data_IF_636811705500
#
_entry.id   IF_636811705500
#
_cell.length_a   1.000
_cell.length_b   1.000
_cell.length_c   1.000
_cell.angle_alpha   90.00
_cell.angle_beta   90.00
_cell.angle_gamma   90.00
#
_symmetry.space_group_name_H-M   'P 1'
#
loop_
_entity.id
_entity.type
_entity.pdbx_description
1 polymer ?
#
# COMPACT_ATOMS: atom_id res chain seq x y z
N UNK A 1 -14.17 -3.63 -35.58
CA UNK A 1 -14.22 -2.68 -35.21
C UNK A 1 -13.25 -3.30 -33.51
N UNK A 2 -12.00 -2.83 -33.79
CA UNK A 2 -11.36 -3.34 -32.25
C UNK A 2 -11.27 -2.29 -31.12
N UNK A 3 -12.36 -2.39 -30.00
CA UNK A 3 -12.25 -2.26 -28.45
C UNK A 3 -11.94 -2.15 -27.99
N UNK A 4 -11.09 -1.43 -27.49
CA UNK A 4 -9.59 -1.46 -27.44
C UNK A 4 -10.31 -1.13 -25.81
N UNK A 5 -10.31 -2.07 -24.61
CA UNK A 5 -10.11 -1.77 -23.04
C UNK A 5 -9.79 -0.69 -23.04
N UNK A 6 -10.47 1.07 -22.14
CA UNK A 6 -9.30 2.12 -21.64
C UNK A 6 -9.39 0.92 -20.34
N UNK A 7 -7.84 0.80 -20.23
CA UNK A 7 -7.69 0.70 -18.61
C UNK A 7 -7.25 1.96 -18.33
N UNK A 8 -8.13 2.43 -17.27
CA UNK A 8 -8.14 3.55 -16.53
C UNK A 8 -6.79 3.29 -15.45
N UNK A 9 -5.89 4.01 -16.02
CA UNK A 9 -4.90 4.17 -14.98
C UNK A 9 -5.09 5.14 -14.25
N UNK A 10 -5.40 5.03 -12.89
CA UNK A 10 -5.89 5.79 -11.81
C UNK A 10 -5.05 6.43 -10.96
N UNK A 11 -3.39 6.21 -11.61
CA UNK A 11 -2.29 6.00 -10.64
C UNK A 11 -2.07 7.49 -10.59
N UNK A 12 -2.34 8.61 -9.23
CA UNK A 12 -1.63 9.71 -9.63
C UNK A 12 0.27 9.57 -9.42
N UNK A 13 1.15 10.23 -9.71
CA UNK A 13 2.41 10.44 -9.54
C UNK A 13 3.33 11.46 -9.24
N UNK A 14 3.53 11.42 -7.85
CA UNK A 14 4.17 12.60 -7.56
C UNK A 14 5.91 12.70 -7.28
N UNK A 15 6.79 13.21 -7.63
CA UNK A 15 8.04 13.06 -7.90
C UNK A 15 8.89 13.68 -6.70
N UNK A 16 8.31 14.27 -5.71
CA UNK A 16 8.81 14.23 -4.44
C UNK A 16 7.73 13.66 -3.53
N UNK A 17 6.93 13.15 -3.73
CA UNK A 17 6.45 11.89 -3.03
C UNK A 17 5.49 12.35 -2.34
N UNK A 18 4.49 11.65 -1.68
CA UNK A 18 3.30 11.72 -0.64
C UNK A 18 3.62 11.57 0.82
N UNK A 19 2.78 11.95 1.39
CA UNK A 19 2.62 12.08 3.02
C UNK A 19 2.20 10.44 3.39
N UNK A 20 3.17 10.40 4.46
CA UNK A 20 3.22 8.94 5.15
C UNK A 20 2.56 8.84 5.79
N UNK A 21 1.84 8.10 5.79
CA UNK A 21 0.84 8.07 7.31
C UNK A 21 1.66 8.00 8.29
N UNK A 22 1.25 8.29 9.45
CA UNK A 22 2.07 8.66 10.73
C UNK A 22 1.17 7.71 11.40
N UNK A 23 2.01 6.10 12.11
CA UNK A 23 1.83 5.42 12.63
C UNK A 23 1.55 5.37 14.38
N UNK A 24 2.41 6.53 14.81
CA UNK A 24 1.94 7.04 15.76
C UNK A 24 1.12 7.16 16.82
N UNK A 25 0.83 6.54 17.63
CA UNK A 25 -0.58 6.16 18.38
C UNK A 25 -1.69 5.25 18.01
N UNK A 26 -1.04 4.56 16.95
CA UNK A 26 -2.09 3.61 16.05
C UNK A 26 -2.14 2.49 16.96
N UNK A 27 -3.38 1.73 17.21
CA UNK A 27 -3.49 0.28 17.62
C UNK A 27 -3.19 -1.09 16.76
N UNK A 28 -1.84 -1.40 16.97
CA UNK A 28 -2.13 -2.53 16.14
C UNK A 28 -2.33 -3.50 16.63
N UNK A 29 -3.13 -4.20 15.15
CA UNK A 29 -3.68 -5.90 15.60
C UNK A 29 -3.50 -6.90 15.02
N UNK A 30 -2.56 -6.67 13.89
CA UNK A 30 -2.21 -7.76 13.32
C UNK A 30 -0.83 -7.65 12.37
N UNK A 31 0.05 -8.21 12.84
CA UNK A 31 1.27 -8.90 12.23
C UNK A 31 1.46 -9.96 11.41
N UNK A 32 1.94 -9.98 10.21
CA UNK A 32 1.92 -11.13 9.64
C UNK A 32 3.30 -11.27 8.76
N UNK A 33 3.77 -11.79 8.76
CA UNK A 33 6.21 -12.21 8.08
C UNK A 33 5.28 -13.83 7.06
N UNK A 34 6.05 -13.46 6.06
CA UNK A 34 5.96 -14.44 4.91
C UNK A 34 7.19 -14.57 4.45
N UNK A 35 7.87 -15.44 4.16
CA UNK A 35 9.63 -15.74 3.79
C UNK A 35 9.68 -16.14 2.09
N UNK A 36 9.69 -15.10 1.17
CA UNK A 36 9.59 -15.77 0.01
C UNK A 36 11.29 -15.61 -0.26
N UNK A 37 11.69 -16.73 -1.27
CA UNK A 37 13.35 -16.38 -2.16
C UNK A 37 14.11 -16.21 -1.10
N UNK A 38 14.22 -16.07 0.39
CA UNK A 38 15.32 -15.92 1.35
C UNK A 38 14.79 -14.45 1.57
N UNK A 39 13.38 -13.53 1.35
CA UNK A 39 13.09 -12.40 1.21
C UNK A 39 11.90 -12.47 2.61
N UNK A 40 12.30 -11.64 3.86
CA UNK A 40 10.92 -11.35 4.79
C UNK A 40 10.18 -10.67 4.08
N UNK A 41 8.95 -10.57 4.25
CA UNK A 41 7.81 -10.10 3.85
C UNK A 41 7.39 -9.80 5.36
N UNK A 42 6.96 -8.66 5.63
CA UNK A 42 5.81 -8.23 6.80
C UNK A 42 5.06 -7.34 6.96
N UNK A 43 3.79 -7.75 7.11
CA UNK A 43 2.70 -6.64 6.71
C UNK A 43 2.51 -6.81 8.07
N UNK A 44 1.65 -5.38 8.51
CA UNK A 44 1.40 -4.94 10.19
C UNK A 44 0.75 -4.13 9.53
N UNK A 45 -1.12 -4.22 10.48
CA UNK A 45 -2.19 -3.74 9.99
C UNK A 45 -2.28 -3.28 12.24
N UNK A 46 -3.04 -1.81 11.32
CA UNK A 46 -3.30 -0.90 12.80
C UNK A 46 -4.45 -0.17 12.71
N UNK A 47 -5.46 -0.21 13.78
CA UNK A 47 -6.70 0.73 14.04
C UNK A 47 -6.00 2.13 13.68
N UNK A 48 -7.41 3.04 13.31
CA UNK A 48 -6.71 4.58 13.16
C UNK A 48 -7.99 5.17 14.72
N UNK A 49 -7.53 5.87 15.45
CA UNK A 49 -8.99 6.01 16.12
C UNK A 49 -9.98 7.08 15.65
N UNK A 50 -9.60 7.57 14.36
CA UNK A 50 -11.34 7.85 13.48
C UNK A 50 -11.59 6.47 13.09
N UNK A 51 -11.51 5.25 13.83
CA UNK A 51 -11.76 4.14 13.06
C UNK A 51 -11.89 3.24 11.68
N UNK A 52 -10.98 3.74 11.00
CA UNK A 52 -10.17 3.06 9.92
C UNK A 52 -8.94 2.13 10.12
N UNK A 53 -8.38 1.51 9.08
CA UNK A 53 -6.98 0.80 8.88
C UNK A 53 -6.03 1.45 8.12
N UNK A 54 -4.69 1.08 8.84
CA UNK A 54 -3.84 1.18 8.32
C UNK A 54 -2.74 0.23 7.61
N UNK A 55 -2.55 -0.53 7.02
CA UNK A 55 -1.31 -1.76 6.85
C UNK A 55 -0.03 -1.02 6.11
N UNK A 56 0.79 -1.03 6.56
CA UNK A 56 2.36 -0.95 6.52
C UNK A 56 2.95 -2.75 5.98
N UNK A 57 2.98 -2.33 4.58
CA UNK A 57 4.04 -3.09 3.86
C UNK A 57 5.99 -3.22 3.83
N UNK A 58 6.24 -4.36 4.22
CA UNK A 58 7.83 -3.91 4.39
C UNK A 58 8.58 -5.35 4.30
N UNK A 59 9.97 -4.91 3.80
CA UNK A 59 10.80 -6.09 3.49
C UNK A 59 11.72 -5.31 3.83
N UNK A 60 13.06 -6.85 3.93
CA UNK A 60 14.62 -6.29 3.64
C UNK A 60 14.88 -5.44 4.54
N UNK A 61 14.26 -4.63 5.65
CA UNK A 61 14.67 -3.74 6.30
C UNK A 61 14.00 -1.84 6.06
N UNK A 62 13.27 -2.34 4.39
CA UNK A 62 12.06 -1.68 3.84
C UNK A 62 10.93 -1.11 3.88
N UNK A 63 10.13 -0.18 3.58
CA UNK A 63 8.94 0.12 3.34
C UNK A 63 8.97 0.58 1.87
N UNK A 64 7.30 -0.74 1.70
CA UNK A 64 7.38 -0.26 0.24
C UNK A 64 5.67 -0.26 -0.11
N UNK A 65 5.07 0.18 1.19
CA UNK A 65 3.65 -0.04 0.58
C UNK A 65 2.81 0.65 2.00
N UNK A 66 1.88 1.57 1.85
CA UNK A 66 0.72 1.54 3.11
C UNK A 66 -0.97 1.93 2.18
N UNK A 67 -1.62 0.93 2.41
CA UNK A 67 -2.56 0.52 2.22
C UNK A 67 -3.56 1.60 3.05
N UNK A 68 -4.06 2.26 3.09
CA UNK A 68 -5.45 2.90 3.85
C UNK A 68 -6.79 3.26 3.78
N UNK A 69 -7.39 3.34 4.78
CA UNK A 69 -8.76 2.73 4.93
C UNK A 69 -9.47 3.88 5.95
N UNK A 70 -10.17 4.26 6.05
CA UNK A 70 -10.94 5.81 6.74
C UNK A 70 -12.34 4.80 7.65
N UNK A 71 -12.84 3.79 7.02
CA UNK A 71 -13.67 3.86 7.33
C UNK A 71 -14.45 2.35 7.79
N UNK A 72 -13.26 1.40 7.08
CA UNK A 72 -13.30 0.05 7.36
C UNK A 72 -14.15 -0.27 6.29
N UNK A 73 -14.76 -0.19 5.33
CA UNK A 73 -15.73 -0.24 4.20
C UNK A 73 -14.53 -0.68 2.79
N UNK A 74 -14.68 -1.72 2.54
CA UNK A 74 -14.12 -1.95 1.24
C UNK A 74 -14.98 -1.49 -0.09
N UNK A 75 -14.21 -1.22 -0.95
CA UNK A 75 -12.74 -1.37 -0.92
C UNK A 75 -11.50 -0.03 0.10
N UNK A 76 -10.41 -0.64 -0.07
CA UNK A 76 -9.98 0.42 0.77
C UNK A 76 -9.67 2.02 -0.04
N UNK A 77 -9.59 3.15 0.27
CA UNK A 77 -9.26 4.31 -0.05
C UNK A 77 -8.08 5.05 -0.98
N UNK A 78 -7.17 4.29 -0.70
CA UNK A 78 -6.10 4.35 -1.63
C UNK A 78 -4.43 3.42 -0.99
N UNK A 79 -3.76 3.05 -1.80
CA UNK A 79 -2.60 2.71 -1.50
C UNK A 79 -1.44 3.69 -2.23
N UNK A 80 -0.26 3.87 -1.12
CA UNK A 80 0.57 4.90 -1.70
C UNK A 80 1.80 3.67 -1.59
N UNK A 81 2.61 3.75 -2.99
CA UNK A 81 3.72 3.07 -3.15
C UNK A 81 5.34 3.46 -3.47
N UNK A 82 5.83 2.74 -2.87
CA UNK A 82 7.52 3.23 -3.04
C UNK A 82 8.31 1.90 -3.70
N UNK A 83 8.46 2.04 -4.81
CA UNK A 83 8.42 1.14 -5.71
C UNK A 83 9.89 0.49 -5.58
N UNK A 84 10.74 1.27 -5.47
CA UNK A 84 12.68 1.24 -4.86
C UNK A 84 13.02 0.76 -3.99
N UNK A 85 11.99 1.26 -2.55
CA UNK A 85 12.03 1.37 -1.33
C UNK A 85 13.13 2.74 -1.13
N UNK A 86 12.88 3.19 -1.54
CA UNK A 86 13.81 4.61 -1.24
C UNK A 86 13.62 5.52 0.03
N UNK A 87 12.16 5.15 0.21
CA UNK A 87 12.00 5.72 1.37
C UNK A 87 10.62 6.91 0.63
N UNK A 88 10.39 7.32 -0.50
CA UNK A 88 9.85 8.31 -1.23
C UNK A 88 8.71 7.37 -1.99
N UNK A 89 7.52 7.59 -1.23
CA UNK A 89 6.21 7.33 -1.96
C UNK A 89 6.01 7.92 -3.13
N UNK A 90 6.04 7.47 -4.10
CA UNK A 90 6.19 8.57 -5.55
C UNK A 90 4.22 8.14 -5.99
N UNK A 91 3.81 6.78 -6.13
CA UNK A 91 2.71 6.32 -6.43
C UNK A 91 1.75 6.11 -5.64
N UNK A 92 0.24 6.73 -5.76
CA UNK A 92 -0.86 6.88 -5.06
C UNK A 92 -1.89 6.28 -5.65
N UNK A 93 -2.37 4.54 -6.02
CA UNK A 93 -3.33 4.58 -6.31
C UNK A 93 -4.74 4.58 -5.49
N UNK A 94 -6.18 5.04 -5.81
CA UNK A 94 -7.73 5.12 -5.53
C UNK A 94 -8.22 3.77 -5.18
N UNK A 95 -8.94 3.78 -4.40
CA UNK A 95 -10.21 2.81 -4.62
C UNK A 95 -10.94 2.66 -6.26
N UNK A 96 -10.35 1.33 -6.49
CA UNK A 96 -10.91 1.17 -7.70
C UNK A 96 -10.41 1.61 -9.56
N UNK A 97 -9.20 1.77 -8.90
CA UNK A 97 -8.04 1.99 -9.67
C UNK A 97 -7.23 0.57 -10.17
N UNK A 98 -6.91 -0.13 -11.09
CA UNK A 98 -6.27 -1.26 -11.70
C UNK A 98 -4.84 -0.83 -10.98
N UNK A 99 -3.95 -1.69 -9.93
CA UNK A 99 -2.84 -1.51 -9.69
C UNK A 99 -2.22 -2.57 -9.57
N UNK A 100 -0.60 -2.92 -10.01
CA UNK A 100 -0.13 -4.36 -10.55
C UNK A 100 0.68 -4.24 -9.50
N UNK A 101 -0.50 -5.84 -8.49
CA UNK A 101 0.54 -5.53 -7.28
C UNK A 101 1.90 -6.42 -7.36
N UNK A 102 2.91 -5.96 -7.16
CA UNK A 102 4.18 -5.92 -7.08
C UNK A 102 4.61 -7.63 -7.36
N UNK A 103 5.40 -7.81 -8.04
CA UNK A 103 5.52 -9.69 -7.68
C UNK A 103 6.02 -9.91 -6.28
N UNK A 104 7.02 -9.08 -5.99
CA UNK A 104 7.25 -9.53 -4.46
C UNK A 104 5.91 -9.47 -3.87
N UNK A 105 4.73 -8.75 -3.24
CA UNK A 105 3.66 -8.69 -3.05
C UNK A 105 2.79 -10.02 -3.20
N UNK A 106 3.50 -10.55 -3.95
CA UNK A 106 2.03 -11.51 -4.83
C UNK A 106 2.28 -13.24 -4.61
N UNK A 107 3.76 -13.72 -3.69
CA UNK A 107 4.08 -14.91 -3.22
C UNK A 107 4.71 -14.95 -1.89
#
# INVERSE_FOLDING_TARGET
MLITPFLSFGQEINSEGWPIPDLSGLTPYSITIENADDVEKMVEKFYTPGGGHVARISGNGKVYAYAVDTDRQPPIDYLLLDPDGSGRFTLKFRSGDLYLVPEWVSH
#
